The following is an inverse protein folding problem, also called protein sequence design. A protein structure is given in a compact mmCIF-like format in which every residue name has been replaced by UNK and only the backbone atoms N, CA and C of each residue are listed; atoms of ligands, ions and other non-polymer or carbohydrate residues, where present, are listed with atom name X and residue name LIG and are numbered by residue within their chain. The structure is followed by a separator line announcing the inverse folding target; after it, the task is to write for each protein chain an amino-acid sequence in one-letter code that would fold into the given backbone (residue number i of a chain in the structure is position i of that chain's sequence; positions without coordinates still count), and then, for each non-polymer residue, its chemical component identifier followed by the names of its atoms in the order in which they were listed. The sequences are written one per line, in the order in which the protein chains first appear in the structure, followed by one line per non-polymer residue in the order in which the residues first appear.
data_IF_393754157420
#
_entry.id   IF_393754157420
#
_cell.length_a   1.000
_cell.length_b   1.000
_cell.length_c   1.000
_cell.angle_alpha   90.00
_cell.angle_beta   90.00
_cell.angle_gamma   90.00
#
_symmetry.space_group_name_H-M   'P 1'
#
loop_
_entity.id
_entity.type
_entity.pdbx_description
1 polymer ?
#
# COMPACT_ATOMS: atom_id res chain seq x y z
N UNK A 1 -53.08 -7.53 9.15
CA UNK A 1 -51.84 -6.27 8.04
C UNK A 1 -52.22 -6.27 7.08
N UNK A 2 -53.29 -6.31 6.04
CA UNK A 2 -53.70 -5.56 5.26
C UNK A 2 -54.58 -4.97 5.41
N UNK A 3 -55.29 -5.14 6.36
CA UNK A 3 -56.79 -4.04 6.68
C UNK A 3 -56.10 -2.54 6.95
N UNK A 4 -54.97 -2.58 7.92
CA UNK A 4 -54.36 -1.67 8.65
C UNK A 4 -53.69 -0.43 7.43
N UNK A 5 -53.17 -1.45 6.24
CA UNK A 5 -52.62 -0.59 5.39
C UNK A 5 -53.60 0.51 4.41
N UNK A 6 -54.46 -0.08 4.41
CA UNK A 6 -55.74 0.34 3.74
C UNK A 6 -56.50 1.49 4.39
N UNK A 7 -56.46 1.49 5.56
CA UNK A 7 -57.18 2.11 6.44
C UNK A 7 -56.21 3.55 6.73
N UNK A 8 -55.23 3.58 6.88
CA UNK A 8 -54.07 5.32 7.29
C UNK A 8 -53.49 4.91 6.27
N UNK A 9 -53.03 5.13 4.82
CA UNK A 9 -51.86 4.75 3.84
C UNK A 9 -51.33 5.94 4.25
N UNK A 10 -51.54 7.12 4.88
CA UNK A 10 -50.35 8.22 4.40
C UNK A 10 -49.41 7.67 6.14
N UNK A 11 -50.40 7.24 7.22
CA UNK A 11 -49.14 6.90 8.36
C UNK A 11 -48.35 6.08 7.92
N UNK A 12 -48.45 5.05 7.13
CA UNK A 12 -47.66 3.72 6.81
C UNK A 12 -46.46 4.25 5.89
N UNK A 13 -47.28 5.11 4.85
CA UNK A 13 -46.23 5.59 4.11
C UNK A 13 -44.96 6.44 5.15
N UNK A 14 -45.60 7.42 5.98
CA UNK A 14 -44.61 8.26 6.54
C UNK A 14 -43.85 7.28 7.71
N UNK A 15 -44.29 6.44 8.20
CA UNK A 15 -43.37 5.35 8.91
C UNK A 15 -42.76 4.64 8.23
N UNK A 16 -42.63 4.39 7.04
CA UNK A 16 -41.89 3.16 5.86
C UNK A 16 -41.19 4.26 5.83
N UNK A 17 -40.92 5.19 5.61
CA UNK A 17 -40.20 6.80 5.13
C UNK A 17 -38.97 6.84 6.62
N UNK A 18 -39.41 6.95 7.22
CA UNK A 18 -38.88 6.79 8.98
C UNK A 18 -37.92 5.88 8.87
N UNK A 19 -38.41 4.62 8.68
CA UNK A 19 -37.52 3.64 8.93
C UNK A 19 -36.38 3.54 8.11
N UNK A 20 -36.95 3.96 6.53
CA UNK A 20 -35.61 4.23 5.97
C UNK A 20 -34.70 4.55 5.70
N UNK A 21 -34.84 6.38 6.08
CA UNK A 21 -34.07 6.98 6.67
C UNK A 21 -33.01 7.08 8.23
N UNK A 22 -34.04 6.15 8.52
CA UNK A 22 -32.58 5.55 9.69
C UNK A 22 -31.93 4.22 9.23
N UNK A 23 -32.49 3.64 8.68
CA UNK A 23 -31.79 2.51 8.06
C UNK A 23 -30.67 3.34 7.29
N UNK A 24 -30.88 3.75 6.46
CA UNK A 24 -29.72 4.88 5.57
C UNK A 24 -28.84 5.31 6.77
N UNK A 25 -29.25 6.22 7.52
CA UNK A 25 -28.12 6.60 8.18
C UNK A 25 -27.19 5.62 9.11
N UNK A 26 -27.80 4.81 9.83
CA UNK A 26 -26.94 3.56 10.17
C UNK A 26 -26.40 2.72 9.01
N UNK A 27 -27.02 2.71 8.19
CA UNK A 27 -25.79 1.88 6.51
C UNK A 27 -24.67 2.47 6.46
N UNK A 28 -24.39 3.99 6.34
CA UNK A 28 -23.64 4.87 5.94
C UNK A 28 -22.40 4.66 7.02
N UNK A 29 -22.71 4.32 8.21
CA UNK A 29 -21.95 3.75 9.80
C UNK A 29 -21.48 2.64 9.67
N UNK A 30 -21.50 1.55 8.83
CA UNK A 30 -21.26 0.66 8.97
C UNK A 30 -19.39 0.80 8.20
N UNK A 31 -19.14 0.43 9.53
CA UNK A 31 -17.31 0.32 9.55
C UNK A 31 -17.04 -1.14 8.72
N UNK A 32 -16.62 -0.95 7.83
CA UNK A 32 -15.58 -2.37 7.08
C UNK A 32 -14.23 -2.62 7.86
N UNK A 33 -14.42 -3.69 8.61
CA UNK A 33 -13.48 -4.23 9.37
C UNK A 33 -12.96 -5.57 8.59
N UNK A 34 -11.57 -4.98 7.66
CA UNK A 34 -10.52 -6.10 7.31
C UNK A 34 -9.51 -6.33 7.76
N UNK A 35 -8.62 -7.42 7.31
CA UNK A 35 -7.32 -8.16 8.35
C UNK A 35 -8.06 -8.99 8.84
N UNK A 36 -6.23 -9.45 9.91
CA UNK A 36 -6.90 -10.65 10.79
C UNK A 36 -7.80 -10.58 11.88
N UNK A 37 -7.79 -9.33 12.30
CA UNK A 37 -9.11 -9.23 13.08
C UNK A 37 -10.57 -9.32 13.13
N UNK A 38 -11.01 -9.57 11.51
CA UNK A 38 -12.20 -10.15 11.19
C UNK A 38 -12.24 -11.70 10.75
N UNK A 39 -11.05 -12.51 10.97
CA UNK A 39 -10.95 -13.92 10.68
C UNK A 39 -11.14 -14.53 11.97
N UNK A 40 -10.32 -14.00 12.81
CA UNK A 40 -9.89 -14.65 13.98
C UNK A 40 -10.81 -13.52 15.30
N UNK A 41 -11.33 -14.66 16.07
CA UNK A 41 -11.88 -14.48 17.27
C UNK A 41 -10.32 -14.14 18.20
N UNK A 42 -10.66 -13.11 19.10
CA UNK A 42 -9.72 -12.26 19.72
C UNK A 42 -8.88 -13.38 21.04
N UNK A 43 -9.76 -14.43 21.28
CA UNK A 43 -9.30 -15.82 22.33
C UNK A 43 -8.65 -16.68 21.39
N UNK A 44 -7.95 -16.77 19.99
CA UNK A 44 -7.76 -17.18 18.82
C UNK A 44 -6.50 -17.46 19.33
N UNK A 45 -5.44 -18.22 19.31
CA UNK A 45 -3.90 -18.65 19.88
C UNK A 45 -3.32 -18.05 18.41
N UNK A 46 -3.78 -17.95 17.13
CA UNK A 46 -2.87 -17.24 16.19
C UNK A 46 -3.16 -15.80 16.41
N UNK A 47 -4.81 -15.45 16.47
CA UNK A 47 -4.69 -14.05 16.88
C UNK A 47 -3.55 -13.20 17.48
N UNK A 48 -3.48 -13.93 18.96
CA UNK A 48 -2.82 -13.27 19.74
C UNK A 48 -1.42 -13.72 19.48
N UNK A 49 -0.76 -14.55 18.68
CA UNK A 49 1.01 -14.87 18.37
C UNK A 49 0.76 -13.87 17.13
N UNK A 50 -0.11 -13.42 16.63
CA UNK A 50 0.36 -12.53 15.27
C UNK A 50 -0.25 -11.12 16.08
N UNK A 51 -0.76 -10.85 17.02
CA UNK A 51 -0.80 -9.73 17.63
C UNK A 51 0.68 -8.79 18.45
N UNK A 52 1.01 -9.91 19.29
CA UNK A 52 2.09 -10.53 19.76
C UNK A 52 3.53 -9.93 18.88
N UNK A 53 3.06 -10.69 17.70
CA UNK A 53 4.47 -10.32 17.08
C UNK A 53 4.32 -8.82 16.53
N UNK A 54 3.35 -8.13 15.89
CA UNK A 54 2.68 -6.70 15.14
C UNK A 54 3.32 -6.04 16.16
N UNK A 55 3.24 -6.23 17.85
CA UNK A 55 3.66 -5.42 18.84
C UNK A 55 5.46 -5.60 19.04
N UNK A 56 5.94 -6.47 19.00
CA UNK A 56 7.55 -6.71 19.17
C UNK A 56 8.22 -6.13 17.81
N UNK A 57 7.80 -6.38 16.36
CA UNK A 57 8.41 -6.29 15.28
C UNK A 57 7.91 -5.31 14.37
N UNK A 58 6.98 -4.14 14.60
CA UNK A 58 6.43 -3.11 13.95
C UNK A 58 6.95 -2.60 12.62
N UNK A 59 6.55 -3.97 11.86
CA UNK A 59 6.76 -3.80 10.70
C UNK A 59 5.79 -2.74 9.60
N UNK A 60 6.48 -1.90 8.59
CA UNK A 60 5.65 -1.21 8.03
C UNK A 60 4.60 -1.37 7.30
N UNK A 61 2.72 -0.84 8.41
CA UNK A 61 1.31 -1.09 8.18
C UNK A 61 1.00 -1.51 6.77
N UNK A 62 1.47 -1.24 5.61
CA UNK A 62 1.12 -0.88 4.29
C UNK A 62 2.41 -0.99 3.40
N UNK A 63 2.60 -1.48 2.26
CA UNK A 63 3.44 -1.50 0.90
C UNK A 63 3.05 -0.68 -0.31
N UNK A 64 3.38 0.27 -1.08
CA UNK A 64 3.13 0.78 -1.89
C UNK A 64 4.23 -0.06 -2.97
N UNK A 65 3.80 -0.62 -4.04
CA UNK A 65 4.71 -1.29 -5.26
C UNK A 65 4.71 -0.34 -6.21
N UNK A 66 6.28 0.55 -6.68
CA UNK A 66 6.24 0.86 -7.66
C UNK A 66 6.88 0.30 -8.64
N UNK A 67 6.42 -0.29 -9.94
CA UNK A 67 7.15 -0.61 -11.28
C UNK A 67 7.41 0.29 -11.62
N UNK A 68 9.12 0.02 -12.64
CA UNK A 68 9.47 0.94 -13.33
C UNK A 68 9.63 -0.23 -14.36
N UNK A 69 9.58 0.31 -15.53
CA UNK A 69 9.59 0.01 -16.81
C UNK A 69 10.62 1.00 -17.51
N UNK A 70 11.09 0.10 -18.66
CA UNK A 70 12.71 0.89 -19.25
C UNK A 70 13.12 -0.13 -20.54
N UNK A 71 14.05 -0.17 -21.00
CA UNK A 71 14.71 -0.78 -22.15
C UNK A 71 15.80 -1.54 -21.31
N UNK A 72 16.79 -1.05 -20.51
CA UNK A 72 17.15 -1.82 -19.20
C UNK A 72 17.29 -1.04 -18.39
N UNK A 73 16.79 -1.78 -17.24
CA UNK A 73 16.60 -1.05 -15.82
C UNK A 73 17.61 -1.44 -15.17
N UNK A 74 19.14 -1.93 -15.78
CA UNK A 74 19.90 -2.58 -14.69
C UNK A 74 21.48 -1.69 -15.36
N UNK A 75 21.74 -0.64 -15.01
CA UNK A 75 22.22 0.05 -15.54
C UNK A 75 22.50 1.54 -14.92
N UNK A 76 24.25 1.46 -14.51
CA UNK A 76 24.18 3.10 -13.58
C UNK A 76 23.14 4.27 -13.55
N UNK A 77 22.79 4.09 -14.67
CA UNK A 77 22.10 5.76 -14.78
C UNK A 77 20.54 5.40 -14.08
N UNK A 78 20.57 4.42 -14.25
CA UNK A 78 18.85 3.96 -13.80
C UNK A 78 18.69 3.54 -12.28
N UNK A 79 20.07 2.84 -12.13
CA UNK A 79 19.95 2.25 -10.54
C UNK A 79 20.17 4.43 -9.92
N UNK A 80 20.87 5.00 -10.26
CA UNK A 80 21.55 6.49 -9.80
C UNK A 80 19.66 7.19 -9.64
N UNK A 81 18.99 7.24 -10.66
CA UNK A 81 17.89 7.51 -10.74
C UNK A 81 16.72 7.04 -9.87
N UNK A 82 16.74 5.79 -9.18
CA UNK A 82 16.23 5.05 -8.35
C UNK A 82 16.75 5.39 -6.78
N UNK A 83 18.08 5.50 -6.66
CA UNK A 83 18.27 6.11 -5.72
C UNK A 83 17.62 7.56 -5.37
N UNK A 84 17.99 8.44 -6.21
CA UNK A 84 16.62 9.68 -6.09
C UNK A 84 15.39 9.61 -6.06
N UNK A 85 14.92 8.49 -6.72
CA UNK A 85 13.37 8.23 -6.37
C UNK A 85 12.92 8.23 -5.21
N UNK A 86 14.26 7.25 -4.56
CA UNK A 86 13.53 6.90 -2.76
C UNK A 86 13.86 7.84 -2.24
N UNK A 87 14.81 8.67 -2.50
CA UNK A 87 14.82 10.05 -1.25
C UNK A 87 14.03 11.04 -1.24
N UNK A 88 13.01 11.12 -2.47
CA UNK A 88 12.23 11.93 -2.78
C UNK A 88 11.01 11.33 -2.17
N UNK A 89 10.44 9.72 -2.77
CA UNK A 89 9.26 9.41 -2.08
C UNK A 89 9.30 9.59 -0.61
N UNK A 90 10.45 9.27 0.22
CA UNK A 90 11.14 9.32 1.59
C UNK A 90 9.91 10.99 2.55
N UNK A 91 10.64 11.92 1.32
CA UNK A 91 9.85 13.37 2.10
C UNK A 91 8.33 13.41 1.65
N UNK A 92 7.48 12.15 1.87
CA UNK A 92 6.15 12.79 1.53
C UNK A 92 5.86 11.79 3.16
N UNK A 93 4.69 13.28 3.44
CA UNK A 93 4.15 12.62 4.84
C UNK A 93 3.44 11.55 4.72
N UNK A 94 3.18 10.24 6.10
CA UNK A 94 2.90 8.85 5.92
C UNK A 94 4.16 7.68 5.17
N UNK A 95 4.92 8.19 4.25
CA UNK A 95 5.91 7.45 3.89
C UNK A 95 7.09 6.99 5.08
N UNK A 96 7.40 5.95 5.22
CA UNK A 96 8.15 5.36 6.34
C UNK A 96 9.80 5.23 5.75
N UNK A 97 9.98 4.47 4.52
CA UNK A 97 10.85 4.16 3.77
C UNK A 97 10.82 3.90 2.58
N UNK A 98 11.78 4.28 0.99
CA UNK A 98 11.82 3.74 0.54
C UNK A 98 12.73 2.99 -0.17
N UNK A 99 12.52 1.42 -0.44
CA UNK A 99 13.62 0.52 -1.01
C UNK A 99 13.61 0.40 -2.38
N UNK A 100 14.89 0.38 -3.18
CA UNK A 100 14.98 -0.01 -4.45
C UNK A 100 16.21 -1.32 -4.68
N UNK A 101 16.46 -1.68 -6.09
CA UNK A 101 17.39 -2.78 -6.21
C UNK A 101 19.10 -1.91 -5.60
N UNK A 102 18.54 -0.03 -6.56
CA UNK A 102 20.14 0.25 -6.52
C UNK A 102 20.20 0.42 -4.92
N UNK A 103 19.76 0.73 -3.98
CA UNK A 103 19.46 0.67 -2.14
C UNK A 103 20.89 -0.40 -1.80
N UNK A 104 19.73 -1.65 -2.40
CA UNK A 104 20.79 -2.82 -1.80
C UNK A 104 22.24 -3.18 -2.50
N UNK A 105 22.16 -2.44 -3.65
CA UNK A 105 23.80 -2.54 -4.06
C UNK A 105 24.28 -1.57 -3.46
N UNK A 106 23.80 -0.68 -3.19
CA UNK A 106 24.47 0.69 -2.71
C UNK A 106 25.37 0.35 -1.07
N UNK A 107 24.31 -0.77 -0.38
CA UNK A 107 24.17 -1.04 0.76
C UNK A 107 25.32 -2.23 1.40
N UNK A 108 25.42 -3.22 0.05
CA UNK A 108 26.41 -4.24 -0.20
C UNK A 108 27.44 -3.95 -0.51
N UNK A 109 27.86 -2.93 -1.01
CA UNK A 109 29.25 -2.72 -1.94
C UNK A 109 29.80 -1.08 -2.11
N UNK A 110 29.14 -0.32 -1.36
CA UNK A 110 29.22 1.33 -0.63
C UNK A 110 29.13 1.97 -1.68
N UNK A 111 28.57 1.85 -3.36
CA UNK A 111 28.98 2.71 -4.34
C UNK A 111 28.04 1.20 -5.79
N UNK A 112 27.20 2.55 -6.39
CA UNK A 112 26.46 1.96 -7.03
C UNK A 112 28.15 1.44 -8.68
N UNK A 113 28.42 0.27 -8.81
CA UNK A 113 29.60 -0.15 -9.73
C UNK A 113 28.86 0.70 -10.87
N UNK A 114 30.06 0.81 -11.44
CA UNK A 114 30.23 1.52 -12.93
C UNK A 114 30.14 0.35 -13.87
N UNK A 115 30.97 -0.51 -13.81
CA UNK A 115 30.83 -1.58 -14.44
C UNK A 115 29.41 -2.29 -14.67
N UNK A 116 29.06 -1.81 -16.04
CA UNK A 116 27.71 -2.45 -16.50
C UNK A 116 27.48 -4.15 -16.59
N UNK A 117 28.96 -4.90 -16.96
CA UNK A 117 28.66 -6.68 -16.83
C UNK A 117 28.93 -6.66 -15.55
N UNK A 118 29.28 -6.35 -14.68
CA UNK A 118 29.56 -6.46 -13.07
C UNK A 118 28.46 -6.65 -12.31
N UNK A 119 27.21 -5.11 -12.79
CA UNK A 119 26.20 -4.66 -12.36
C UNK A 119 25.43 -5.72 -12.31
N UNK A 120 25.10 -6.22 -13.77
CA UNK A 120 24.54 -7.30 -14.36
C UNK A 120 24.36 -8.24 -13.83
N UNK A 121 25.90 -8.77 -13.44
CA UNK A 121 26.03 -10.64 -12.83
C UNK A 121 25.32 -10.38 -11.57
N UNK A 122 26.01 -8.99 -10.58
CA UNK A 122 25.65 -9.04 -8.86
C UNK A 122 23.33 -8.97 -9.27
N UNK A 123 22.84 -8.08 -10.03
CA UNK A 123 21.47 -7.93 -10.02
C UNK A 123 21.15 -9.41 -10.41
N UNK A 124 21.56 -10.08 -11.55
CA UNK A 124 20.58 -11.61 -11.98
C UNK A 124 20.66 -12.14 -11.02
N UNK A 125 22.17 -12.30 -10.03
CA UNK A 125 22.33 -13.71 -8.96
C UNK A 125 21.56 -13.22 -7.67
N UNK A 126 21.38 -11.55 -7.02
CA UNK A 126 21.12 -11.48 -5.58
C UNK A 126 20.05 -10.33 -5.81
N UNK A 127 19.21 -9.82 -6.87
CA UNK A 127 17.86 -8.91 -7.13
C UNK A 127 17.10 -9.36 -8.16
N UNK A 128 16.90 -10.94 -8.04
CA UNK A 128 15.96 -11.08 -9.67
C UNK A 128 14.46 -10.63 -8.73
N UNK A 129 14.40 -10.93 -7.75
CA UNK A 129 13.14 -10.56 -6.76
C UNK A 129 11.99 -9.08 -6.76
N UNK A 130 13.25 -8.67 -7.33
CA UNK A 130 13.53 -6.99 -7.43
C UNK A 130 13.52 -6.57 -8.52
N UNK A 131 13.86 -7.12 -9.24
CA UNK A 131 14.39 -7.05 -11.15
C UNK A 131 13.94 -8.77 -11.84
N UNK A 132 12.50 -8.53 -11.82
CA UNK A 132 12.09 -9.87 -12.63
C UNK A 132 12.12 -9.67 -13.57
N UNK A 133 12.79 -8.50 -14.87
CA UNK A 133 13.33 -8.75 -16.27
C UNK A 133 14.04 -7.90 -16.48
N UNK A 134 15.15 -7.39 -17.27
CA UNK A 134 15.86 -6.44 -17.60
C UNK A 134 14.80 -5.10 -18.35
N UNK A 135 13.77 -5.23 -18.67
CA UNK A 135 12.52 -3.94 -18.82
C UNK A 135 12.19 -3.86 -17.48
N UNK A 136 12.01 -4.49 -16.20
CA UNK A 136 11.44 -3.82 -15.23
C UNK A 136 12.13 -4.80 -13.49
N UNK A 137 12.16 -3.17 -13.01
CA UNK A 137 11.79 -3.16 -11.44
C UNK A 137 11.28 -2.54 -10.81
N UNK A 138 11.45 -3.30 -9.29
CA UNK A 138 10.41 -2.80 -8.62
C UNK A 138 11.17 -1.82 -7.18
N UNK A 139 10.74 -0.76 -6.75
CA UNK A 139 10.70 -0.50 -5.83
C UNK A 139 9.56 -0.25 -4.86
N UNK A 140 10.11 -0.78 -3.73
CA UNK A 140 8.74 -1.26 -2.14
C UNK A 140 8.69 0.39 -1.55
N UNK A 141 7.72 0.99 -1.04
CA UNK A 141 7.83 1.74 -0.49
C UNK A 141 6.79 1.77 0.69
N UNK A 142 7.27 1.66 1.91
CA UNK A 142 7.15 1.42 3.19
C UNK A 142 5.91 2.34 3.96
N UNK A 143 4.88 2.40 4.21
CA UNK A 143 4.05 2.94 4.99
C UNK A 143 2.90 2.78 6.85
N UNK A 144 3.59 4.13 7.42
CA UNK A 144 3.31 4.31 8.35
C UNK A 144 1.71 4.14 8.97
N UNK A 145 0.96 3.59 7.78
CA UNK A 145 -0.80 3.71 7.97
C UNK A 145 -1.23 2.05 7.60
N UNK A 146 -1.92 1.30 8.59
CA UNK A 146 -3.59 0.48 8.05
C UNK A 146 -4.12 0.63 7.82
N UNK A 147 -4.69 2.13 8.39
CA UNK A 147 -5.84 2.64 8.18
C UNK A 147 -6.16 2.97 5.72
N UNK A 148 -7.11 2.01 5.13
CA UNK A 148 -7.42 1.98 4.05
C UNK A 148 -7.28 3.57 3.33
N UNK A 149 -7.95 4.32 4.10
CA UNK A 149 -8.27 5.80 3.87
C UNK A 149 -7.02 6.53 3.79
N UNK A 150 -5.79 6.71 4.85
CA UNK A 150 -4.77 6.91 4.87
C UNK A 150 -4.05 6.60 3.91
N UNK A 151 -4.03 5.09 3.56
CA UNK A 151 -3.03 4.66 2.50
C UNK A 151 -3.59 5.11 1.05
N UNK A 152 -4.70 5.06 0.71
CA UNK A 152 -5.11 6.30 -0.44
C UNK A 152 -4.58 7.15 -0.39
N UNK A 153 -4.37 8.18 0.30
CA UNK A 153 -4.12 9.45 0.73
C UNK A 153 -2.60 9.61 0.36
N UNK A 154 -1.97 8.45 0.75
CA UNK A 154 -0.34 8.66 0.98
C UNK A 154 0.08 7.98 -0.78
N UNK A 155 -1.00 7.47 -1.17
CA UNK A 155 -0.92 6.52 -2.61
C UNK A 155 -1.20 7.62 -3.69
N UNK A 156 -1.95 8.51 -3.26
CA UNK A 156 -2.18 9.91 -4.34
C UNK A 156 -1.47 10.69 -5.04
N UNK A 157 -0.68 10.87 -2.84
CA UNK A 157 0.75 11.82 -3.00
C UNK A 157 1.82 11.26 -3.87
N UNK A 158 1.89 10.18 -3.32
CA UNK A 158 2.84 9.95 -4.15
C UNK A 158 2.75 9.60 -5.85
N UNK A 159 1.65 9.34 -6.25
CA UNK A 159 1.62 9.42 -7.76
C UNK A 159 1.64 11.13 -8.60
N UNK A 160 1.14 11.74 -7.38
CA UNK A 160 1.40 13.55 -7.81
C UNK A 160 2.42 13.65 -7.94
N UNK A 161 3.42 13.58 -6.90
CA UNK A 161 5.01 13.90 -7.16
C UNK A 161 6.02 12.86 -7.80
N UNK A 162 5.02 11.38 -8.67
CA UNK A 162 5.81 11.05 -9.18
C UNK A 162 5.52 11.93 -11.23
N UNK A 163 4.83 12.69 -11.24
CA UNK A 163 4.36 12.64 -12.11
C UNK A 163 5.61 14.45 -12.39
N UNK A 164 5.69 14.60 -11.33
CA UNK A 164 6.61 16.00 -11.20
C UNK A 164 8.01 15.29 -11.53
N UNK A 165 8.35 14.44 -11.22
CA UNK A 165 9.45 13.72 -11.35
C UNK A 165 10.03 13.58 -12.72
N UNK A 166 10.76 14.60 -13.51
CA UNK A 166 10.73 14.71 -15.10
C UNK A 166 12.22 13.19 -15.16
N UNK A 167 11.98 12.19 -16.25
CA UNK A 167 12.51 11.37 -16.25
C UNK A 167 13.45 11.55 -17.67
#
# INVERSE_FOLDING_TARGET
MKDIALRNPELVIIFTVIIIIVSMISAMNVETVSGVDSFFSKDNRVYQSYKLYEKNFQQATGAIFIFLKGEDVVSYEVFDFMLRLCIELEKIEGVESAVSPADIILETFGQIPTDERFLRDISEKYLAELIPKRTLALVMVNIKSEEAKEQEEIAKSIERKLREIEV
#
